data_IF_335266510760
#
_entry.id   IF_335266510760
#
_cell.length_a   1.000
_cell.length_b   1.000
_cell.length_c   1.000
_cell.angle_alpha   90.00
_cell.angle_beta   90.00
_cell.angle_gamma   90.00
#
_symmetry.space_group_name_H-M   'P 1'
#
loop_
_entity.id
_entity.type
_entity.pdbx_description
1 polymer ?
#
# COMPACT_ATOMS: atom_id res chain seq x y z
N UNK A 1 -16.62 10.00 9.96
CA UNK A 1 -15.03 9.36 10.57
C UNK A 1 -15.09 7.99 10.72
N UNK A 2 -15.43 7.24 11.33
CA UNK A 2 -15.96 5.54 11.68
C UNK A 2 -15.94 4.94 9.94
N UNK A 3 -16.93 5.83 9.22
CA UNK A 3 -17.33 5.38 7.96
C UNK A 3 -16.29 5.24 7.27
N UNK A 4 -15.76 6.04 7.45
CA UNK A 4 -14.25 6.39 6.11
C UNK A 4 -13.50 5.33 6.61
N UNK A 5 -13.40 5.00 7.93
CA UNK A 5 -12.24 4.31 8.58
C UNK A 5 -12.46 2.66 8.02
N UNK A 6 -13.56 2.52 8.63
CA UNK A 6 -13.78 1.48 7.83
C UNK A 6 -14.03 1.23 6.65
N UNK A 7 -14.59 1.85 5.31
CA UNK A 7 -14.38 1.60 3.86
C UNK A 7 -12.92 1.60 3.68
N UNK A 8 -11.71 2.47 4.10
CA UNK A 8 -10.23 2.05 3.74
C UNK A 8 -9.69 1.16 4.95
N UNK A 9 -10.40 0.54 5.43
CA UNK A 9 -9.74 -0.75 6.13
C UNK A 9 -10.32 -1.75 5.21
N UNK A 10 -11.62 -2.48 4.82
CA UNK A 10 -12.06 -2.99 4.08
C UNK A 10 -11.75 -3.04 2.84
N UNK A 11 -11.09 -2.03 2.58
CA UNK A 11 -10.77 -2.27 0.87
C UNK A 11 -9.56 -2.63 1.05
N UNK A 12 -8.88 -2.45 1.73
CA UNK A 12 -7.35 -2.85 1.91
C UNK A 12 -7.11 -4.75 2.74
N UNK A 13 -8.15 -4.75 3.53
CA UNK A 13 -8.08 -5.96 3.60
C UNK A 13 -8.83 -7.17 2.93
N UNK A 14 -9.67 -6.65 2.40
CA UNK A 14 -10.73 -7.36 1.15
C UNK A 14 -9.42 -7.48 -0.25
N UNK A 15 -8.38 -6.74 -0.32
CA UNK A 15 -7.11 -6.87 -1.57
C UNK A 15 -6.09 -8.28 -0.86
N UNK A 16 -6.34 -8.68 0.27
CA UNK A 16 -5.38 -9.79 1.01
C UNK A 16 -4.46 -9.40 1.91
N UNK A 17 -4.73 -7.69 2.22
CA UNK A 17 -3.68 -7.41 3.19
C UNK A 17 -4.37 -8.31 5.03
N UNK A 18 -3.15 -7.87 5.54
CA UNK A 18 -3.36 -8.45 6.77
C UNK A 18 -2.63 -7.61 7.47
N UNK A 19 -3.10 -6.91 8.89
CA UNK A 19 -3.00 -6.07 10.20
C UNK A 19 -1.79 -7.02 10.83
N UNK A 20 -0.12 -6.10 11.02
CA UNK A 20 0.52 -6.43 12.02
C UNK A 20 0.54 -5.39 12.51
N UNK A 21 -0.21 -6.13 14.36
CA UNK A 21 0.64 -5.34 15.39
C UNK A 21 1.43 -5.74 16.17
N UNK A 22 2.16 -4.56 16.04
CA UNK A 22 3.09 -4.07 16.81
C UNK A 22 2.81 -3.68 18.45
N UNK A 23 3.65 -4.69 19.83
CA UNK A 23 2.63 -4.55 20.61
C UNK A 23 3.34 -3.04 21.06
N UNK A 24 4.87 -2.70 20.87
CA UNK A 24 5.33 -1.50 21.05
C UNK A 24 4.77 0.29 20.55
N UNK A 25 4.11 -0.13 19.33
CA UNK A 25 3.40 1.03 18.64
C UNK A 25 1.66 1.20 18.30
N UNK A 26 1.33 2.05 18.98
CA UNK A 26 -0.08 2.58 18.45
C UNK A 26 -0.44 2.03 16.90
N UNK A 27 0.84 2.06 16.04
CA UNK A 27 0.57 2.31 14.46
C UNK A 27 0.07 1.08 14.40
N UNK A 28 -1.14 1.10 13.18
CA UNK A 28 -1.07 -0.48 12.46
C UNK A 28 -0.48 -0.68 11.20
N UNK A 29 -0.20 -1.53 11.00
CA UNK A 29 0.66 -1.84 9.68
C UNK A 29 -0.31 -2.56 9.06
N UNK A 30 -0.82 -2.22 7.69
CA UNK A 30 -1.46 -3.83 6.83
C UNK A 30 -0.38 -4.05 5.83
N UNK A 31 -0.17 -5.61 5.84
CA UNK A 31 1.46 -5.80 4.94
C UNK A 31 0.08 -7.23 3.87
N UNK A 32 0.54 -7.11 2.76
CA UNK A 32 1.06 -8.31 1.80
C UNK A 32 1.70 -8.54 0.80
N UNK A 33 2.41 -9.87 0.80
CA UNK A 33 3.18 -10.34 -0.16
C UNK A 33 2.53 -11.11 -0.90
N UNK A 34 3.45 -10.81 -2.57
CA UNK A 34 3.03 -11.82 -3.52
C UNK A 34 4.66 -12.01 -4.22
N UNK A 35 4.57 -12.76 -4.96
CA UNK A 35 5.71 -13.80 -5.61
C UNK A 35 5.58 -13.46 -7.21
N UNK A 36 6.10 -12.58 -7.97
CA UNK A 36 6.23 -12.78 -9.64
C UNK A 36 7.43 -13.41 -10.46
N UNK A 37 7.15 -14.25 -10.88
CA UNK A 37 8.15 -14.98 -11.44
C UNK A 37 8.24 -14.73 -13.07
N UNK A 38 8.89 -13.97 -13.83
CA UNK A 38 9.09 -13.92 -14.97
C UNK A 38 10.18 -15.09 -15.47
N UNK A 39 10.25 -15.17 -16.80
CA UNK A 39 10.71 -16.90 -17.49
C UNK A 39 11.73 -16.01 -18.29
N UNK A 40 12.58 -16.91 -17.97
CA UNK A 40 13.77 -16.53 -18.64
C UNK A 40 14.20 -16.84 -19.96
N UNK A 41 14.93 -16.11 -20.95
CA UNK A 41 15.05 -15.60 -22.17
C UNK A 41 15.89 -17.32 -22.86
N UNK A 42 15.18 -18.05 -23.40
CA UNK A 42 15.62 -19.63 -24.20
C UNK A 42 16.32 -19.14 -25.60
N UNK A 43 17.57 -19.42 -25.70
CA UNK A 43 18.38 -18.54 -27.04
C UNK A 43 19.06 -20.14 -27.53
N UNK A 44 18.96 -20.60 -28.41
CA UNK A 44 19.71 -21.24 -29.66
C UNK A 44 20.84 -21.05 -30.42
N UNK A 45 22.02 -21.34 -29.88
CA UNK A 45 23.64 -20.95 -30.47
C UNK A 45 24.44 -22.62 -30.86
N UNK A 46 24.25 -22.52 -32.07
CA UNK A 46 25.11 -23.57 -32.68
C UNK A 46 24.33 -24.61 -32.36
N UNK A 47 22.97 -24.16 -32.49
CA UNK A 47 21.85 -25.82 -32.46
C UNK A 47 21.71 -26.51 -30.76
N UNK A 48 22.53 -25.76 -30.06
CA UNK A 48 22.44 -25.92 -28.43
C UNK A 48 21.42 -24.74 -28.04
N UNK A 49 20.30 -25.35 -27.10
CA UNK A 49 19.52 -24.71 -26.48
C UNK A 49 19.84 -24.24 -25.13
N UNK A 50 19.73 -22.95 -24.95
CA UNK A 50 20.61 -22.27 -23.98
C UNK A 50 19.08 -21.75 -23.26
N UNK A 51 18.76 -21.41 -21.97
CA UNK A 51 17.60 -21.16 -21.08
C UNK A 51 18.83 -20.32 -20.14
N UNK A 52 17.98 -19.21 -19.61
CA UNK A 52 18.25 -18.63 -18.81
C UNK A 52 17.41 -18.39 -17.65
N UNK A 53 18.09 -18.31 -16.28
CA UNK A 53 17.16 -18.61 -15.30
C UNK A 53 16.09 -18.07 -14.99
N UNK A 54 14.59 -18.14 -14.85
CA UNK A 54 13.89 -17.25 -14.48
C UNK A 54 13.80 -15.94 -13.18
N UNK A 55 13.62 -14.84 -13.70
CA UNK A 55 13.87 -13.63 -12.56
C UNK A 55 12.37 -14.08 -11.85
N UNK A 56 12.87 -13.83 -10.17
CA UNK A 56 11.90 -14.18 -9.18
C UNK A 56 11.79 -13.12 -8.64
N UNK A 57 10.76 -12.33 -8.33
CA UNK A 57 10.71 -11.06 -8.09
C UNK A 57 9.74 -10.94 -6.41
N UNK A 58 10.07 -10.86 -5.41
CA UNK A 58 9.10 -10.79 -3.64
C UNK A 58 9.14 -9.42 -3.93
N UNK A 59 7.37 -9.26 -3.87
CA UNK A 59 6.92 -8.07 -3.73
C UNK A 59 5.82 -7.83 -2.41
N UNK A 60 6.31 -7.02 -1.53
CA UNK A 60 5.67 -6.40 -0.31
C UNK A 60 5.73 -5.30 -0.31
N UNK A 61 4.29 -5.62 0.39
CA UNK A 61 3.45 -4.24 -0.50
C UNK A 61 2.82 -3.76 1.35
N UNK A 62 2.96 -2.58 2.01
CA UNK A 62 2.50 -2.11 3.44
C UNK A 62 1.30 -1.05 3.36
N UNK A 63 1.00 -1.01 3.73
CA UNK A 63 -0.08 0.13 4.05
C UNK A 63 0.12 0.61 5.48
N UNK A 64 0.08 1.79 6.08
CA UNK A 64 -0.03 2.41 7.24
C UNK A 64 -1.02 4.10 6.89
N UNK A 65 -1.85 3.93 8.61
CA UNK A 65 -3.06 4.96 8.09
C UNK A 65 -2.86 5.97 9.59
N UNK A 66 -2.70 6.84 9.31
CA UNK A 66 -3.22 7.33 11.01
C UNK A 66 -4.54 8.89 10.58
N UNK A 67 -5.21 9.35 11.51
CA UNK A 67 -6.32 10.01 11.56
C UNK A 67 -5.51 11.30 12.38
N UNK A 68 -5.51 12.51 11.79
CA UNK A 68 -4.87 13.55 12.33
C UNK A 68 -6.32 14.31 12.86
N UNK A 69 -6.97 14.68 13.99
CA UNK A 69 -7.66 15.72 14.54
C UNK A 69 -6.98 17.31 14.43
N UNK A 70 -7.54 17.88 13.67
CA UNK A 70 -7.40 19.93 13.78
C UNK A 70 -8.46 20.08 14.32
N UNK A 71 -8.43 21.14 15.36
CA UNK A 71 -9.41 22.06 15.70
C UNK A 71 -9.25 23.62 14.91
N UNK A 72 -10.30 23.40 13.77
CA UNK A 72 -10.16 24.65 12.95
C UNK A 72 -10.04 25.78 13.63
N UNK A 73 -11.65 26.22 14.27
CA UNK A 73 -11.81 27.20 14.87
C UNK A 73 -12.48 26.82 16.34
N UNK A 74 -11.48 27.73 17.31
CA UNK A 74 -11.14 28.02 18.71
C UNK A 74 -12.75 28.12 19.36
N UNK A 75 -13.29 29.38 18.47
CA UNK A 75 -14.33 30.04 18.93
C UNK A 75 -15.59 28.99 18.82
N UNK A 76 -15.87 28.56 17.60
CA UNK A 76 -16.98 27.68 17.64
C UNK A 76 -16.93 25.99 17.95
N UNK A 77 -15.66 25.54 17.74
CA UNK A 77 -15.00 24.46 18.21
C UNK A 77 -15.28 23.38 17.06
N UNK A 78 -14.93 23.70 15.95
CA UNK A 78 -15.19 23.66 14.45
C UNK A 78 -14.07 22.70 14.42
N UNK A 79 -14.10 21.34 14.29
CA UNK A 79 -13.11 19.89 14.17
C UNK A 79 -12.95 19.86 12.71
N UNK A 80 -12.00 19.54 12.17
CA UNK A 80 -11.68 18.94 10.96
C UNK A 80 -10.36 17.68 11.11
N UNK A 81 -11.33 17.12 10.41
CA UNK A 81 -10.13 15.51 10.68
C UNK A 81 -9.43 15.04 9.20
N UNK A 82 -8.01 15.28 9.41
CA UNK A 82 -7.64 14.50 8.07
C UNK A 82 -7.20 13.00 7.83
N UNK A 83 -6.62 12.43 6.87
CA UNK A 83 -6.55 10.88 6.33
C UNK A 83 -5.40 11.76 6.42
N UNK A 84 -4.22 10.20 7.09
CA UNK A 84 -2.65 10.26 6.12
C UNK A 84 -2.14 8.95 6.07
N UNK A 85 -1.79 8.52 4.96
CA UNK A 85 -2.00 6.96 4.46
C UNK A 85 -0.55 7.10 4.03
N UNK A 86 0.49 6.00 3.87
CA UNK A 86 1.50 5.52 3.47
C UNK A 86 1.72 4.30 2.70
N UNK A 87 1.83 4.48 1.64
CA UNK A 87 2.03 3.36 0.32
C UNK A 87 3.43 3.12 0.25
N UNK A 88 3.67 2.17 0.54
CA UNK A 88 5.25 1.00 0.32
C UNK A 88 4.87 -0.24 0.02
N UNK A 89 5.85 0.38 -1.07
CA UNK A 89 6.42 -1.21 -1.93
C UNK A 89 7.68 -1.47 -2.26
N UNK A 90 8.17 -2.67 -1.81
CA UNK A 90 9.40 -3.41 -1.92
C UNK A 90 9.49 -4.47 -2.65
N UNK A 91 10.69 -4.47 -3.87
CA UNK A 91 11.27 -5.36 -4.78
C UNK A 91 11.87 -6.15 -3.92
N UNK A 92 12.24 -7.39 -4.12
CA UNK A 92 13.37 -8.20 -3.54
C UNK A 92 14.22 -7.40 -2.12
N UNK A 93 13.52 -6.85 -1.17
CA UNK A 93 13.76 -5.74 -0.22
C UNK A 93 14.17 -4.52 -0.45
N UNK A 94 13.90 -4.05 -2.05
CA UNK A 94 14.48 -2.89 -2.41
C UNK A 94 13.24 -2.01 -2.55
N UNK A 95 13.55 -0.96 -1.81
CA UNK A 95 12.02 -0.04 -1.47
C UNK A 95 12.02 0.73 -2.90
N UNK A 96 11.22 0.35 -3.87
CA UNK A 96 10.64 0.84 -4.49
C UNK A 96 9.43 2.27 -5.23
N UNK A 97 8.80 1.97 -4.01
CA UNK A 97 7.45 3.14 -4.17
C UNK A 97 7.01 3.68 -2.83
N UNK A 98 7.42 4.72 -2.26
CA UNK A 98 7.17 4.69 -0.93
C UNK A 98 6.56 6.63 -1.17
N UNK A 99 5.18 6.36 -0.73
CA UNK A 99 4.42 6.98 -1.23
C UNK A 99 3.29 7.88 -0.22
N UNK A 100 3.67 9.19 0.68
CA UNK A 100 2.61 9.26 1.69
C UNK A 100 1.50 10.49 1.24
N UNK A 101 0.45 10.60 1.53
CA UNK A 101 -0.96 11.65 1.31
C UNK A 101 -1.34 12.12 2.50
N UNK A 102 -2.00 13.11 2.18
CA UNK A 102 -3.20 13.19 3.05
C UNK A 102 -4.09 14.12 2.15
N UNK A 103 -5.13 13.55 2.72
CA UNK A 103 -6.71 14.04 2.47
C UNK A 103 -7.74 13.93 3.41
N UNK A 104 -8.63 14.82 3.18
CA UNK A 104 -10.03 14.99 3.68
C UNK A 104 -11.22 13.60 3.17
N UNK A 105 -12.00 13.94 4.29
CA UNK A 105 -12.66 12.21 4.12
C UNK A 105 -13.64 12.80 2.74
N UNK A 106 -13.99 13.62 2.25
CA UNK A 106 -14.72 14.00 0.95
C UNK A 106 -13.89 14.24 -0.47
N UNK A 107 -13.03 13.51 0.06
CA UNK A 107 -11.83 13.37 -1.18
C UNK A 107 -11.18 11.65 -0.97
N UNK A 108 -11.92 10.48 -0.33
CA UNK A 108 -12.06 9.04 -0.68
C UNK A 108 -11.68 9.02 -1.98
N UNK A 109 -12.00 9.19 -3.21
CA UNK A 109 -11.60 8.98 -4.68
C UNK A 109 -10.14 8.97 -5.05
N UNK A 110 -9.88 10.24 -4.25
CA UNK A 110 -8.02 10.20 -4.83
C UNK A 110 -7.36 9.00 -3.56
N UNK A 111 -7.62 8.50 -2.53
CA UNK A 111 -7.51 7.46 -2.10
C UNK A 111 -7.63 6.08 -2.75
N UNK A 112 -9.03 6.19 -3.43
CA UNK A 112 -9.10 4.72 -4.09
C UNK A 112 -8.05 4.87 -4.93
N UNK A 113 -8.21 5.94 -5.58
CA UNK A 113 -6.92 6.26 -7.30
C UNK A 113 -5.78 5.74 -7.12
N UNK A 114 -5.25 6.25 -5.81
CA UNK A 114 -3.85 5.64 -5.36
C UNK A 114 -3.74 4.13 -5.22
N UNK A 115 -4.99 3.30 -4.75
CA UNK A 115 -5.01 2.35 -4.42
C UNK A 115 -4.60 1.30 -5.51
N UNK A 116 -5.41 1.67 -6.42
CA UNK A 116 -5.82 1.21 -8.31
C UNK A 116 -4.03 1.91 -9.03
N UNK A 117 -3.07 2.49 -8.25
CA UNK A 117 -2.23 2.97 -9.25
C UNK A 117 -1.21 2.05 -8.32
N UNK A 118 -0.78 2.49 -7.10
CA UNK A 118 0.34 1.39 -6.37
C UNK A 118 0.00 0.02 -6.58
N UNK A 119 -0.70 -0.56 -5.98
CA UNK A 119 -1.81 -1.89 -5.49
C UNK A 119 -2.25 -2.61 -6.32
N UNK A 120 -2.28 -2.22 -7.25
CA UNK A 120 -3.73 -2.55 -8.18
C UNK A 120 -5.53 -3.17 -7.83
N UNK A 121 -5.51 -2.14 -6.86
CA UNK A 121 -6.66 -2.75 -6.15
C UNK A 121 -7.46 -1.34 -6.38
#
# INVERSE_FOLDING_TARGET
METIKKQIIEKIESAGFSVIEDENSSAKVWHRETTIKQPGASIVINGQHMHQQDDIHKIEQEFMIYYNVEIKDIETGVVDTSIMCWFRVWDNENLIQDVEINFYPDEFGFFENLCKKIYGI
#
